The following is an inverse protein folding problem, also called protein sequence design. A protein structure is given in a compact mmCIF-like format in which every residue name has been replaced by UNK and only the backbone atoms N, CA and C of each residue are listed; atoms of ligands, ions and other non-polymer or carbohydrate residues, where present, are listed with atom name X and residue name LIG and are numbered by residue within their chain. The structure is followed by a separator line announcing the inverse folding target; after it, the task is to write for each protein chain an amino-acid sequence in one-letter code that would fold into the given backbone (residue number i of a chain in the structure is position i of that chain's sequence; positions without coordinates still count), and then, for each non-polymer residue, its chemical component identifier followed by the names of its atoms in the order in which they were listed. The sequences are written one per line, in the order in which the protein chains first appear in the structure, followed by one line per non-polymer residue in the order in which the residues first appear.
data_IF_459238820611
#
_entry.id   IF_459238820611
#
_cell.length_a   1.000
_cell.length_b   1.000
_cell.length_c   1.000
_cell.angle_alpha   90.00
_cell.angle_beta   90.00
_cell.angle_gamma   90.00
#
_symmetry.space_group_name_H-M   'P 1'
#
loop_
_entity.id
_entity.type
_entity.pdbx_description
1 polymer ?
#
# COMPACT_ATOMS: atom_id res chain seq x y z
N UNK A 1 -1.08 -12.64 19.79
CA UNK A 1 -0.03 -12.52 20.03
C UNK A 1 0.15 -12.63 21.64
N UNK A 2 0.51 -13.82 22.31
CA UNK A 2 1.36 -13.68 23.75
C UNK A 2 2.53 -12.87 23.62
N UNK A 3 2.46 -11.61 24.38
CA UNK A 3 3.83 -11.05 24.78
C UNK A 3 4.61 -11.60 25.92
N UNK A 4 5.68 -11.76 25.84
CA UNK A 4 6.21 -12.05 27.27
C UNK A 4 5.69 -11.14 28.30
N UNK A 5 5.08 -11.40 29.48
CA UNK A 5 4.95 -10.56 30.77
C UNK A 5 6.36 -10.59 31.54
N UNK A 6 7.08 -8.90 31.44
CA UNK A 6 7.99 -8.35 31.59
C UNK A 6 7.68 -8.44 33.52
N UNK A 7 8.46 -8.52 34.37
CA UNK A 7 8.63 -7.88 35.65
C UNK A 7 10.02 -7.38 35.84
N UNK A 8 10.24 -6.17 36.37
CA UNK A 8 10.86 -4.78 36.44
C UNK A 8 10.74 -4.98 37.88
N UNK A 9 12.20 -5.34 38.52
CA UNK A 9 12.43 -5.40 39.93
C UNK A 9 13.43 -4.42 40.52
N UNK A 10 13.29 -4.13 41.80
CA UNK A 10 14.69 -2.82 41.61
C UNK A 10 14.73 -3.03 43.13
N UNK A 11 16.11 -3.60 44.16
CA UNK A 11 16.53 -3.71 45.72
C UNK A 11 16.75 -2.33 45.71
N UNK A 12 16.92 -1.33 44.95
CA UNK A 12 17.07 -0.04 45.40
C UNK A 12 16.32 0.86 46.92
N UNK A 13 16.76 1.86 47.54
CA UNK A 13 17.82 1.96 47.67
C UNK A 13 18.87 1.47 48.54
N UNK A 14 18.59 0.61 49.33
CA UNK A 14 18.95 0.24 50.88
C UNK A 14 19.55 -1.22 50.08
N UNK A 15 18.92 -1.86 49.45
CA UNK A 15 18.89 -3.64 49.62
C UNK A 15 18.21 -4.47 49.87
N UNK A 16 17.17 -4.02 50.84
CA UNK A 16 16.87 -4.45 52.21
C UNK A 16 15.01 -5.50 52.17
N UNK A 17 14.96 -4.74 51.01
CA UNK A 17 13.48 -5.25 50.07
C UNK A 17 13.37 -5.30 48.60
N UNK A 18 12.77 -5.94 48.03
CA UNK A 18 12.32 -5.94 46.70
C UNK A 18 11.21 -5.29 46.66
N UNK A 19 11.65 -4.09 45.59
CA UNK A 19 10.25 -3.26 44.72
C UNK A 19 10.23 -4.13 43.59
N UNK A 20 8.61 -4.32 43.58
CA UNK A 20 8.58 -5.16 42.11
C UNK A 20 7.32 -4.73 41.10
N UNK A 21 6.91 -4.42 39.91
CA UNK A 21 6.16 -4.14 39.01
C UNK A 21 5.79 -4.74 37.59
N UNK A 22 4.63 -5.01 37.63
CA UNK A 22 4.31 -6.09 36.75
C UNK A 22 4.36 -4.71 35.31
N UNK A 23 5.36 -5.06 34.40
CA UNK A 23 5.25 -4.28 33.21
C UNK A 23 3.71 -4.97 32.01
N UNK A 24 2.47 -4.40 32.44
CA UNK A 24 1.56 -3.98 30.92
C UNK A 24 1.50 -2.86 30.58
N UNK A 25 2.35 -2.62 29.36
CA UNK A 25 1.97 -1.60 28.68
C UNK A 25 0.84 -1.85 27.64
N UNK A 26 -0.09 -0.86 27.47
CA UNK A 26 -1.04 -0.78 26.84
C UNK A 26 -0.39 -0.93 25.00
N UNK A 27 0.11 -2.01 24.57
CA UNK A 27 0.21 -2.25 22.64
C UNK A 27 -0.87 -2.41 22.09
N UNK A 28 -0.92 -1.91 21.09
CA UNK A 28 -1.48 -1.89 20.16
C UNK A 28 -0.60 -2.73 18.73
N UNK A 29 -0.97 -3.85 18.26
CA UNK A 29 -1.03 -4.42 16.70
C UNK A 29 -1.59 -4.38 15.93
N UNK A 30 -0.92 -4.81 14.65
CA UNK A 30 -1.50 -4.47 13.81
C UNK A 30 -1.39 -6.44 13.26
N UNK A 31 -2.64 -6.93 12.65
CA UNK A 31 -2.15 -8.33 12.52
C UNK A 31 -2.83 -8.71 11.02
N UNK A 32 -2.19 -8.42 9.88
CA UNK A 32 -2.29 -8.85 8.92
C UNK A 32 -2.84 -10.39 8.27
N UNK A 33 -3.92 -9.79 7.28
CA UNK A 33 -4.71 -11.32 6.89
C UNK A 33 -3.48 -12.31 6.34
N UNK A 34 -3.98 -13.11 6.55
CA UNK A 34 -3.69 -14.82 6.24
C UNK A 34 -3.82 -15.22 4.77
N UNK A 35 -3.19 -14.76 3.53
CA UNK A 35 -2.75 -15.32 2.41
C UNK A 35 -3.55 -16.57 1.89
N UNK A 36 -4.74 -16.24 1.10
CA UNK A 36 -5.03 -17.69 0.16
C UNK A 36 -4.29 -18.44 -0.42
N UNK A 37 -4.43 -19.78 -0.87
CA UNK A 37 -3.62 -21.00 -1.58
C UNK A 37 -3.46 -19.45 -2.96
N UNK A 38 -2.56 -20.37 -3.62
CA UNK A 38 -2.28 -19.99 -5.02
C UNK A 38 -3.21 -20.65 -5.69
N UNK A 39 -4.06 -19.63 -6.69
CA UNK A 39 -4.93 -20.27 -7.82
C UNK A 39 -5.58 -19.43 -8.18
N UNK A 40 -6.36 -18.02 -7.84
CA UNK A 40 -7.23 -17.58 -8.61
C UNK A 40 -6.20 -16.60 -9.31
N UNK A 41 -6.24 -16.55 -10.46
CA UNK A 41 -5.39 -15.43 -11.34
C UNK A 41 -6.07 -13.75 -10.89
N UNK A 42 -4.67 -12.93 -10.42
CA UNK A 42 -5.36 -11.66 -10.40
C UNK A 42 -6.09 -10.92 -11.71
N UNK A 43 -6.76 -9.85 -11.43
CA UNK A 43 -7.37 -9.24 -12.64
C UNK A 43 -6.40 -8.84 -13.14
N UNK A 44 -6.82 -8.67 -14.60
CA UNK A 44 -6.21 -8.21 -15.63
C UNK A 44 -5.55 -6.87 -15.78
N UNK A 45 -4.10 -6.72 -15.53
CA UNK A 45 -3.90 -5.68 -15.68
C UNK A 45 -4.09 -4.48 -16.45
N UNK A 46 -4.52 -3.33 -15.81
CA UNK A 46 -4.91 -1.81 -16.21
C UNK A 46 -3.43 -1.17 -16.61
N UNK A 47 -3.41 -0.85 -17.89
CA UNK A 47 -2.55 -0.17 -18.06
C UNK A 47 -2.75 1.44 -17.68
N UNK A 48 -2.47 1.37 -16.32
CA UNK A 48 -2.37 3.04 -16.07
C UNK A 48 -0.72 3.26 -16.53
N UNK A 49 -1.34 4.48 -17.06
CA UNK A 49 -0.24 5.53 -17.43
C UNK A 49 0.23 6.43 -16.38
N UNK A 50 -0.46 6.15 -15.39
CA UNK A 50 -0.20 6.95 -14.29
C UNK A 50 1.25 6.35 -13.11
N UNK A 51 2.24 7.14 -13.19
CA UNK A 51 2.94 7.24 -12.07
C UNK A 51 3.54 7.06 -10.98
N UNK A 52 3.02 5.42 -11.12
CA UNK A 52 3.37 4.53 -9.58
C UNK A 52 5.59 4.17 -9.89
N UNK A 53 5.70 4.51 -11.17
CA UNK A 53 7.33 4.48 -10.59
C UNK A 53 7.79 6.08 -10.83
N UNK A 54 7.36 6.85 -10.69
CA UNK A 54 7.82 8.28 -11.09
C UNK A 54 8.71 8.78 -10.31
N UNK A 55 8.93 7.95 -8.80
CA UNK A 55 10.18 8.22 -7.46
C UNK A 55 11.12 7.82 -7.82
N UNK A 56 11.09 6.50 -8.81
CA UNK A 56 12.13 6.21 -8.58
C UNK A 56 13.10 6.28 -9.93
N UNK A 57 12.71 6.52 -11.48
CA UNK A 57 13.12 7.10 -12.42
C UNK A 57 13.94 8.39 -12.15
N UNK A 58 14.87 7.78 -12.43
CA UNK A 58 16.14 8.94 -12.29
C UNK A 58 16.01 10.36 -13.71
N UNK A 59 16.47 11.77 -13.57
CA UNK A 59 16.66 12.31 -15.27
C UNK A 59 16.94 11.82 -16.08
N UNK A 60 17.48 10.72 -16.44
CA UNK A 60 18.49 9.79 -17.42
C UNK A 60 17.04 9.13 -18.48
N UNK A 61 15.64 9.22 -17.70
CA UNK A 61 14.93 8.59 -18.65
C UNK A 61 13.77 9.75 -19.08
N UNK A 62 13.98 10.96 -18.88
CA UNK A 62 12.57 11.88 -19.44
C UNK A 62 12.92 12.03 -20.67
N UNK A 63 11.67 11.24 -21.40
CA UNK A 63 11.71 11.74 -22.85
C UNK A 63 11.04 13.01 -22.98
N UNK A 64 10.47 13.56 -22.54
CA UNK A 64 9.83 15.14 -23.34
C UNK A 64 8.51 15.63 -22.12
N UNK A 65 7.83 16.30 -23.13
CA UNK A 65 6.73 17.21 -22.24
C UNK A 65 5.03 16.85 -23.06
N UNK A 66 4.47 16.30 -22.86
CA UNK A 66 3.20 16.52 -23.69
C UNK A 66 2.41 17.07 -22.98
N UNK A 67 1.17 17.38 -23.57
CA UNK A 67 -0.19 18.50 -23.16
C UNK A 67 -0.78 17.68 -22.19
N UNK A 68 -1.48 17.78 -21.23
CA UNK A 68 -1.98 17.34 -19.94
C UNK A 68 -3.29 16.91 -20.37
N UNK A 69 -3.72 15.57 -20.08
CA UNK A 69 -5.35 14.96 -20.38
C UNK A 69 -5.57 15.09 -18.87
N UNK A 70 -6.84 14.69 -19.24
CA UNK A 70 -7.64 14.34 -17.66
C UNK A 70 -7.71 13.03 -17.57
N UNK A 71 -6.85 13.06 -16.79
CA UNK A 71 -6.06 11.66 -16.27
C UNK A 71 -5.19 11.49 -15.83
N UNK A 72 -4.10 12.32 -16.42
CA UNK A 72 -2.91 12.40 -16.15
C UNK A 72 -2.74 12.96 -14.07
N UNK A 73 -1.46 12.31 -13.58
CA UNK A 73 -1.37 12.79 -12.17
C UNK A 73 -0.64 14.49 -12.07
N UNK A 74 -1.38 15.30 -10.86
CA UNK A 74 -0.64 16.43 -11.04
C UNK A 74 0.22 16.39 -10.74
N UNK A 75 0.80 15.71 -10.10
CA UNK A 75 2.64 16.00 -9.68
C UNK A 75 3.46 15.87 -11.11
N UNK A 76 3.07 15.69 -12.13
CA UNK A 76 3.81 15.67 -13.46
C UNK A 76 3.68 16.41 -13.81
N UNK A 77 3.25 17.31 -13.60
CA UNK A 77 2.83 18.78 -14.27
C UNK A 77 3.97 19.45 -14.46
N UNK A 78 4.54 19.83 -15.35
CA UNK A 78 6.07 20.50 -15.77
C UNK A 78 5.46 22.27 -15.03
N UNK A 79 5.45 22.86 -14.31
CA UNK A 79 5.26 23.99 -13.37
C UNK A 79 6.34 24.70 -14.01
N UNK A 80 7.06 24.19 -14.54
CA UNK A 80 8.19 25.47 -15.36
C UNK A 80 7.93 25.60 -16.77
N UNK A 81 7.52 24.68 -17.15
CA UNK A 81 6.42 25.03 -18.50
C UNK A 81 5.66 26.04 -18.43
N UNK A 82 4.35 25.67 -17.68
CA UNK A 82 3.10 26.12 -17.24
C UNK A 82 3.35 27.55 -17.09
N UNK A 83 4.63 27.98 -16.13
CA UNK A 83 5.08 29.56 -15.72
C UNK A 83 5.57 29.93 -17.00
N UNK A 84 5.87 29.64 -17.87
CA UNK A 84 6.87 30.03 -18.97
C UNK A 84 5.21 30.06 -20.46
N UNK A 85 4.03 29.56 -19.85
CA UNK A 85 2.60 30.16 -21.13
C UNK A 85 2.48 29.33 -22.08
N UNK A 86 3.21 28.07 -21.92
CA UNK A 86 3.25 27.13 -22.45
C UNK A 86 2.47 26.07 -22.49
N UNK A 87 1.42 26.35 -21.85
CA UNK A 87 -0.22 25.56 -21.24
C UNK A 87 -0.10 24.58 -20.03
N UNK A 88 -0.82 23.71 -20.05
CA UNK A 88 -0.55 22.43 -18.90
C UNK A 88 0.24 21.07 -19.22
N UNK A 89 1.57 21.37 -19.34
CA UNK A 89 2.59 20.25 -19.92
C UNK A 89 2.32 19.40 -18.50
N UNK A 90 2.88 18.11 -19.14
CA UNK A 90 2.97 16.99 -18.17
C UNK A 90 4.55 16.34 -18.44
N UNK A 91 5.26 15.91 -17.75
CA UNK A 91 6.68 15.15 -18.39
C UNK A 91 6.80 13.29 -18.25
N UNK A 92 6.86 13.88 -19.36
CA UNK A 92 7.16 11.52 -19.86
C UNK A 92 8.14 11.47 -19.79
N UNK A 93 8.36 10.50 -19.13
CA UNK A 93 9.57 9.23 -19.19
C UNK A 93 9.56 8.77 -19.87
N UNK A 94 10.57 7.86 -20.79
CA UNK A 94 10.83 6.90 -21.24
C UNK A 94 11.15 5.17 -20.52
N UNK A 95 10.24 5.05 -20.52
CA UNK A 95 10.16 3.46 -19.88
C UNK A 95 8.53 3.01 -19.79
N UNK A 96 8.26 1.87 -20.28
CA UNK A 96 7.36 1.08 -20.47
C UNK A 96 6.22 1.51 -19.87
N UNK A 97 4.91 1.51 -20.36
CA UNK A 97 3.41 1.91 -20.17
C UNK A 97 3.82 0.70 -18.64
N UNK A 98 3.28 1.36 -17.56
CA UNK A 98 3.47 0.54 -16.21
C UNK A 98 1.88 -0.02 -16.57
N UNK A 99 2.16 -1.40 -16.55
CA UNK A 99 1.29 -2.18 -16.28
C UNK A 99 0.62 -2.29 -14.83
N UNK A 100 -0.06 -1.34 -14.20
CA UNK A 100 -0.62 -2.25 -12.82
C UNK A 100 -1.66 -3.02 -12.84
N UNK A 101 -1.98 -3.40 -11.69
CA UNK A 101 -3.17 -4.14 -11.32
C UNK A 101 -3.52 -3.47 -10.21
N UNK A 102 -5.29 -3.13 -10.98
CA UNK A 102 -6.45 -3.01 -10.01
C UNK A 102 -6.88 -4.20 -8.81
N UNK A 103 -6.85 -4.28 -7.45
CA UNK A 103 -7.51 -5.21 -6.46
C UNK A 103 -8.70 -4.45 -6.19
N UNK A 104 -9.83 -5.10 -6.25
CA UNK A 104 -10.99 -4.15 -5.62
C UNK A 104 -11.67 -5.31 -4.65
N UNK A 105 -12.06 -4.99 -3.83
CA UNK A 105 -12.96 -5.60 -3.26
C UNK A 105 -14.68 -5.62 -3.74
N UNK A 106 -15.02 -4.95 -4.53
CA UNK A 106 -16.23 -5.66 -5.13
C UNK A 106 -16.37 -6.45 -6.22
N UNK A 107 -15.11 -6.75 -6.92
CA UNK A 107 -14.59 -7.42 -7.35
C UNK A 107 -14.66 -9.19 -7.76
N UNK A 108 -15.06 -9.19 -6.45
CA UNK A 108 -14.91 -10.49 -5.86
C UNK A 108 -16.25 -10.46 -4.51
N UNK A 109 -17.17 -11.35 -5.71
CA UNK A 109 -19.15 -10.92 -4.59
C UNK A 109 -19.48 -12.54 -4.38
N UNK A 110 -18.51 -13.28 -4.73
CA UNK A 110 -19.02 -14.82 -4.92
C UNK A 110 -18.39 -15.33 -3.65
N UNK A 111 -17.10 -14.72 -2.58
CA UNK A 111 -16.06 -15.12 -1.69
C UNK A 111 -17.70 -14.16 -0.45
N UNK A 112 -16.77 -15.22 0.65
CA UNK A 112 -17.30 -14.52 2.13
C UNK A 112 -15.98 -13.31 2.42
N UNK A 113 -16.31 -12.66 3.09
CA UNK A 113 -15.89 -11.21 3.48
C UNK A 113 -13.96 -11.97 3.71
N UNK A 114 -14.16 -12.66 5.00
CA UNK A 114 -12.56 -13.34 4.91
C UNK A 114 -11.86 -13.79 4.11
N UNK A 115 -12.72 -14.70 3.81
CA UNK A 115 -12.33 -15.26 2.14
C UNK A 115 -12.22 -14.08 1.07
N UNK A 116 -12.49 -12.84 0.78
CA UNK A 116 -11.87 -11.46 0.03
C UNK A 116 -10.62 -11.00 0.56
N UNK A 117 -10.54 -10.77 1.83
CA UNK A 117 -9.72 -10.45 2.41
C UNK A 117 -8.22 -11.33 2.27
N UNK A 118 -8.08 -13.01 2.30
CA UNK A 118 -7.41 -13.12 2.05
C UNK A 118 -6.54 -13.47 0.75
N UNK A 119 -7.34 -13.32 -0.01
CA UNK A 119 -7.17 -13.37 -1.54
C UNK A 119 -6.57 -12.01 -2.26
N UNK A 120 -7.18 -10.78 -1.84
CA UNK A 120 -6.61 -9.62 -1.77
C UNK A 120 -5.33 -9.94 -1.17
N UNK A 121 -4.64 -10.15 -0.01
CA UNK A 121 -4.00 -10.07 0.50
C UNK A 121 -3.25 -10.74 -0.20
N UNK A 122 -3.16 -12.19 -1.01
CA UNK A 122 -2.60 -13.13 -1.83
C UNK A 122 -1.85 -12.74 -3.07
N UNK A 123 -3.28 -11.46 -3.68
CA UNK A 123 -2.87 -10.70 -4.72
C UNK A 123 -1.64 -9.22 -4.93
N UNK A 124 -1.60 -9.37 -3.61
CA UNK A 124 -0.97 -8.18 -2.94
C UNK A 124 0.71 -8.80 -2.81
N UNK A 125 0.68 -9.91 -2.37
CA UNK A 125 1.96 -10.55 -2.39
C UNK A 125 2.72 -11.32 -3.48
N UNK A 126 1.58 -11.75 -4.03
CA UNK A 126 2.44 -11.79 -5.38
C UNK A 126 2.72 -10.74 -6.31
N UNK A 127 1.71 -9.40 -6.76
CA UNK A 127 2.02 -8.44 -7.34
C UNK A 127 3.57 -7.71 -6.78
N UNK A 128 3.60 -8.12 -5.54
CA UNK A 128 4.89 -7.21 -4.55
C UNK A 128 6.27 -8.28 -5.07
N UNK A 129 5.93 -9.68 -5.20
CA UNK A 129 6.94 -10.56 -5.27
C UNK A 129 7.40 -10.14 -6.74
N UNK A 130 6.50 -10.11 -7.81
CA UNK A 130 6.56 -9.99 -9.13
C UNK A 130 7.10 -8.41 -9.42
N UNK A 131 7.37 -7.87 -8.83
CA UNK A 131 8.09 -6.25 -8.70
C UNK A 131 6.91 -5.57 -9.27
N UNK A 132 5.41 -6.03 -9.58
CA UNK A 132 4.43 -4.55 -10.39
C UNK A 132 3.84 -3.97 -9.48
N UNK A 133 3.29 -2.83 -10.45
CA UNK A 133 2.45 -1.68 -9.62
C UNK A 133 1.45 -2.12 -9.78
N UNK A 134 0.40 -2.03 -8.49
CA UNK A 134 -0.71 -2.41 -8.26
C UNK A 134 -1.03 -1.18 -7.34
N UNK A 135 -2.81 -1.14 -7.28
CA UNK A 135 -3.50 -0.30 -6.56
C UNK A 135 -4.50 -1.17 -5.96
N UNK A 136 -5.15 -0.72 -4.22
CA UNK A 136 -6.23 -1.38 -3.75
C UNK A 136 -7.14 -0.89 -3.51
N UNK A 137 -8.60 -1.27 -3.82
CA UNK A 137 -9.61 -0.34 -3.47
C UNK A 137 -10.89 -1.31 -2.61
N UNK A 138 -11.11 -0.78 -1.44
CA UNK A 138 -11.84 -0.71 -0.23
C UNK A 138 -12.52 0.07 -0.20
N UNK A 139 -14.04 -0.41 0.30
CA UNK A 139 -15.03 0.32 0.43
C UNK A 139 -14.37 1.40 1.57
N UNK A 140 -14.58 2.89 1.27
CA UNK A 140 -14.23 3.52 2.06
C UNK A 140 -12.54 3.97 1.54
N UNK A 141 -11.87 3.29 1.75
CA UNK A 141 -10.61 3.62 1.70
C UNK A 141 -9.86 3.04 -0.13
N UNK A 142 -9.03 3.96 -0.85
CA UNK A 142 -8.80 3.90 -1.97
C UNK A 142 -6.89 4.19 -2.23
N UNK A 143 -6.54 3.31 -2.66
CA UNK A 143 -4.96 3.55 -2.69
C UNK A 143 -4.57 3.48 -3.96
N UNK A 144 -3.85 4.87 -4.29
CA UNK A 144 -3.68 4.71 -6.03
C UNK A 144 -2.13 3.54 -6.14
N UNK A 145 -2.28 3.18 -7.55
CA UNK A 145 -1.62 1.71 -7.40
C UNK A 145 0.45 2.48 -7.23
N UNK A 146 1.14 1.77 -6.74
CA UNK A 146 2.50 2.07 -6.34
C UNK A 146 3.32 1.06 -6.53
N UNK A 147 4.91 1.10 -5.91
CA UNK A 147 5.38 -0.26 -6.05
C UNK A 147 6.30 -0.29 -4.38
N UNK A 148 6.51 -1.24 -4.09
CA UNK A 148 7.60 -1.33 -3.08
C UNK A 148 7.57 -1.58 -1.61
N UNK A 149 8.33 -2.06 -0.77
CA UNK A 149 7.63 -2.80 0.50
C UNK A 149 7.29 -1.41 1.56
N UNK A 150 7.59 0.19 1.29
CA UNK A 150 6.63 0.76 1.90
C UNK A 150 4.62 0.88 1.43
N UNK A 151 4.32 0.56 0.40
CA UNK A 151 3.28 0.06 -0.32
C UNK A 151 2.61 -0.98 0.23
N UNK A 152 3.42 -2.30 -0.26
CA UNK A 152 2.91 -3.22 0.47
C UNK A 152 2.62 -3.14 1.70
N UNK A 153 3.14 -2.92 2.51
CA UNK A 153 2.77 -2.28 4.28
C UNK A 153 1.78 -1.68 4.08
N UNK A 154 1.45 -0.68 3.46
CA UNK A 154 0.20 0.69 3.69
C UNK A 154 -0.89 -0.55 3.15
N UNK A 155 -1.05 -1.22 1.81
CA UNK A 155 -2.05 -2.09 1.59
C UNK A 155 -2.69 -3.01 2.57
N UNK A 156 -1.60 -4.01 3.10
CA UNK A 156 -1.82 -4.69 4.18
C UNK A 156 -2.45 -4.27 5.16
N UNK A 157 -2.20 -3.25 5.56
CA UNK A 157 -2.19 -2.57 6.79
C UNK A 157 -3.52 -1.80 6.83
N UNK A 158 -4.33 -1.42 5.33
CA UNK A 158 -5.65 -1.12 5.15
C UNK A 158 -6.48 -2.19 5.10
N UNK A 159 -5.92 -3.85 4.45
CA UNK A 159 -6.28 -4.58 4.44
C UNK A 159 -6.65 -5.43 5.91
N UNK A 160 -6.17 -4.97 7.06
CA UNK A 160 -6.33 -5.24 8.17
C UNK A 160 -6.79 -4.49 9.19
N UNK A 161 -7.18 -3.27 8.62
CA UNK A 161 -7.76 -2.31 9.46
C UNK A 161 -9.22 -2.55 9.13
N UNK A 162 -9.27 -3.17 7.47
CA UNK A 162 -10.51 -3.24 7.37
C UNK A 162 -11.97 -4.06 7.60
N UNK A 163 -12.69 -3.37 8.30
CA UNK A 163 -14.05 -4.14 8.94
C UNK A 163 -15.38 -4.58 7.95
N UNK A 164 -15.53 -5.82 7.71
CA UNK A 164 -16.60 -6.44 6.64
C UNK A 164 -17.58 -6.00 6.70
N UNK A 165 -18.22 -5.96 8.08
CA UNK A 165 -19.44 -5.82 8.54
C UNK A 165 -20.43 -3.89 8.76
N UNK A 166 -19.22 -2.93 8.31
CA UNK A 166 -19.74 -1.81 8.18
C UNK A 166 -20.55 -1.44 6.54
N UNK A 167 -20.11 -2.45 5.97
CA UNK A 167 -20.83 -2.20 4.55
C UNK A 167 -22.36 -3.19 4.33
N UNK A 168 -23.23 -3.50 4.86
CA UNK A 168 -24.28 -4.09 4.77
C UNK A 168 -25.24 -2.84 4.57
#
# INVERSE_FOLDING_TARGET
LALARGNIETPHPSGLFRAWAHLHPPMQCIVWPRPCARGLPPPPTETDTGGAQDSLRGEEDFAGLRSFHRGDSPRRIAWKAYARGQGLMVKVYAGTAVTSHRFDWQALPHLEPEARLAQLCRWIEDAHAGGHAFGLTLPGVKIAPDIGPAHRHRCLTALALFEPGEVA
#
